data_IF_941740598619
#
_entry.id   IF_941740598619
#
_cell.length_a   1.000
_cell.length_b   1.000
_cell.length_c   1.000
_cell.angle_alpha   90.00
_cell.angle_beta   90.00
_cell.angle_gamma   90.00
#
_symmetry.space_group_name_H-M   'P 1'
#
loop_
_entity.id
_entity.type
_entity.pdbx_description
1 polymer ?
#
# COMPACT_ATOMS: atom_id res chain seq x y z
N UNK A 1 -22.86 6.51 12.41
CA UNK A 1 -21.96 7.31 12.92
C UNK A 1 -20.93 7.92 11.98
N UNK A 2 -21.19 9.58 12.24
CA UNK A 2 -20.58 10.24 11.11
C UNK A 2 -19.10 9.70 11.05
N UNK A 3 -18.21 9.73 10.47
CA UNK A 3 -16.93 9.61 10.61
C UNK A 3 -15.76 10.33 10.98
N UNK A 4 -15.84 11.07 11.96
CA UNK A 4 -15.35 12.61 11.76
C UNK A 4 -15.22 12.45 13.18
N UNK A 5 -15.53 11.09 13.85
CA UNK A 5 -14.47 11.38 15.66
C UNK A 5 -14.40 9.72 15.94
N UNK A 6 -13.95 8.86 14.81
CA UNK A 6 -13.42 7.53 14.90
C UNK A 6 -11.90 7.13 15.71
N UNK A 7 -11.41 7.96 16.77
CA UNK A 7 -10.58 7.56 17.33
C UNK A 7 -9.52 6.33 16.76
N UNK A 8 -10.06 4.85 16.91
CA UNK A 8 -9.06 4.25 16.15
C UNK A 8 -9.12 4.49 14.51
N UNK A 9 -9.45 5.02 13.97
CA UNK A 9 -9.08 5.09 12.53
C UNK A 9 -7.66 6.32 12.68
N UNK A 10 -7.71 7.46 13.52
CA UNK A 10 -7.21 8.60 13.45
C UNK A 10 -5.70 7.24 14.17
N UNK A 11 -6.21 6.86 14.65
CA UNK A 11 -4.51 5.80 15.36
C UNK A 11 -4.28 5.15 14.42
N UNK A 12 -4.98 4.89 13.30
CA UNK A 12 -4.31 3.81 11.94
C UNK A 12 -3.52 4.82 10.93
N UNK A 13 -4.17 6.16 10.83
CA UNK A 13 -3.43 6.71 10.09
C UNK A 13 -2.04 7.35 10.86
N UNK A 14 -2.02 7.47 12.12
CA UNK A 14 -0.87 7.86 12.64
C UNK A 14 0.29 7.03 12.81
N UNK A 15 -0.62 5.47 12.85
CA UNK A 15 0.79 4.22 12.66
C UNK A 15 1.08 4.47 11.50
N UNK A 16 0.49 5.00 10.61
CA UNK A 16 0.67 4.69 9.04
C UNK A 16 1.79 5.74 9.02
N UNK A 17 1.46 6.95 9.16
CA UNK A 17 2.44 7.86 9.45
C UNK A 17 3.72 8.03 9.92
N UNK A 18 3.65 7.13 10.92
CA UNK A 18 5.52 7.00 11.58
C UNK A 18 5.86 5.82 10.70
N UNK A 19 5.03 4.58 10.01
CA UNK A 19 6.36 3.72 9.32
C UNK A 19 6.29 4.60 7.58
N UNK A 20 5.86 5.50 7.47
CA UNK A 20 6.02 6.15 6.12
C UNK A 20 7.65 7.28 6.60
N UNK A 21 7.48 7.70 7.46
CA UNK A 21 8.54 8.53 8.43
C UNK A 21 9.70 7.58 8.49
N UNK A 22 9.82 6.21 9.22
CA UNK A 22 10.93 5.12 9.48
C UNK A 22 11.21 4.56 8.21
N UNK A 23 10.19 4.45 6.94
CA UNK A 23 10.87 3.78 5.77
C UNK A 23 11.20 5.10 4.80
N UNK A 24 10.75 5.96 4.21
CA UNK A 24 10.89 7.03 3.28
C UNK A 24 11.67 8.25 3.98
N UNK A 25 10.97 8.57 5.47
CA UNK A 25 11.70 10.00 5.82
C UNK A 25 10.71 11.04 5.37
N UNK A 26 9.34 10.48 4.86
CA UNK A 26 8.25 11.35 4.74
C UNK A 26 7.28 11.34 5.06
N UNK A 27 6.25 12.06 5.57
CA UNK A 27 5.01 11.58 6.05
C UNK A 27 3.60 11.60 4.67
N UNK A 28 2.23 11.68 5.09
CA UNK A 28 1.40 10.73 4.25
C UNK A 28 0.87 12.01 3.06
N UNK A 29 0.71 13.22 3.67
CA UNK A 29 0.76 14.61 2.15
C UNK A 29 1.89 14.47 1.54
N UNK A 30 3.28 13.93 1.81
CA UNK A 30 4.13 13.90 0.41
C UNK A 30 3.84 12.76 -0.32
N UNK A 31 3.54 11.31 0.60
CA UNK A 31 3.12 10.64 0.11
C UNK A 31 1.55 10.86 -1.18
N UNK A 32 0.67 11.52 -1.15
CA UNK A 32 -0.01 11.80 -1.63
C UNK A 32 0.29 12.88 -2.68
N UNK A 33 1.09 14.16 -3.10
CA UNK A 33 2.35 14.16 -4.09
C UNK A 33 2.85 13.19 -5.32
N UNK A 34 2.93 12.20 -4.89
CA UNK A 34 3.64 11.12 -5.28
C UNK A 34 2.75 10.38 -6.40
N UNK A 35 1.72 9.60 -5.41
CA UNK A 35 0.62 8.76 -5.61
C UNK A 35 -0.51 9.57 -6.38
N UNK A 36 -1.19 10.13 -6.23
CA UNK A 36 -2.38 11.03 -6.62
C UNK A 36 -2.28 11.31 -7.85
N UNK A 37 -3.28 10.89 -8.73
CA UNK A 37 -3.19 11.64 -9.97
C UNK A 37 -5.03 11.81 -10.86
N UNK A 38 -5.01 13.37 -11.08
CA UNK A 38 -6.39 13.07 -12.08
C UNK A 38 -6.51 12.06 -12.56
N UNK A 39 -7.75 11.77 -13.00
CA UNK A 39 -8.43 10.98 -14.43
C UNK A 39 -7.94 11.49 -15.49
N UNK A 40 -7.58 10.77 -16.72
CA UNK A 40 -7.38 10.98 -18.21
C UNK A 40 -8.11 9.88 -19.14
N UNK A 41 -8.28 10.47 -20.10
CA UNK A 41 -8.81 9.77 -21.47
C UNK A 41 -8.28 8.28 -21.05
N UNK A 42 -6.68 7.96 -21.11
CA UNK A 42 -6.15 7.30 -21.41
C UNK A 42 -5.87 6.40 -19.82
N UNK A 43 -6.24 7.01 -19.20
CA UNK A 43 -5.76 6.44 -17.21
C UNK A 43 -6.17 6.72 -16.28
N UNK A 44 -6.87 5.91 -15.60
CA UNK A 44 -7.64 5.28 -14.23
C UNK A 44 -6.99 6.72 -13.48
N UNK A 45 -7.05 7.69 -12.36
CA UNK A 45 -6.89 8.06 -11.76
C UNK A 45 -6.64 7.42 -10.49
N UNK A 46 -6.10 8.11 -9.60
CA UNK A 46 -5.42 7.41 -8.27
C UNK A 46 -6.22 8.39 -6.87
N UNK A 47 -6.25 8.06 -6.20
CA UNK A 47 -6.75 8.58 -5.13
C UNK A 47 -6.28 8.11 -3.64
N UNK A 48 -5.23 7.90 -2.96
CA UNK A 48 -5.13 7.86 -1.78
C UNK A 48 -6.38 7.25 -0.74
N UNK A 49 -6.99 8.71 -0.65
CA UNK A 49 -8.28 8.74 0.69
C UNK A 49 -9.15 7.75 0.27
N UNK A 50 -9.25 8.12 -1.02
CA UNK A 50 -10.20 7.33 -2.00
C UNK A 50 -10.17 5.55 -1.41
N UNK A 51 -8.77 5.45 -2.12
CA UNK A 51 -8.51 3.88 -1.81
C UNK A 51 -8.69 3.57 -0.21
N UNK A 52 -8.22 4.12 0.77
CA UNK A 52 -8.15 4.17 2.19
C UNK A 52 -9.68 4.00 2.73
N UNK A 53 -10.59 4.92 2.18
CA UNK A 53 -11.88 4.78 2.55
C UNK A 53 -12.59 3.50 2.04
N UNK A 54 -12.64 3.15 0.73
CA UNK A 54 -12.97 2.00 0.14
C UNK A 54 -12.55 0.97 1.15
N UNK A 55 -11.17 0.37 0.78
CA UNK A 55 -10.61 -0.28 2.35
C UNK A 55 -11.13 -0.76 3.84
N UNK A 56 -11.47 1.19 4.35
CA UNK A 56 -12.23 0.76 5.17
C UNK A 56 -13.96 0.34 5.58
N UNK A 57 -14.05 1.17 4.05
CA UNK A 57 -15.99 0.24 3.85
C UNK A 57 -16.24 -0.74 3.55
N UNK A 58 -15.18 -2.07 3.09
CA UNK A 58 -15.31 -3.39 2.45
C UNK A 58 -14.46 -4.09 3.56
N UNK A 59 -13.87 -3.68 4.64
CA UNK A 59 -13.17 -5.06 5.80
C UNK A 59 -12.98 -4.37 6.61
N UNK A 60 -13.65 -3.01 6.95
CA UNK A 60 -13.00 -2.28 8.29
C UNK A 60 -11.67 -1.93 8.40
N UNK A 61 -11.54 -1.78 9.53
CA UNK A 61 -9.96 -1.66 10.43
C UNK A 61 -8.93 -2.53 10.26
N UNK A 62 -8.91 -3.74 9.56
CA UNK A 62 -8.22 -4.79 9.15
C UNK A 62 -7.64 -4.72 7.70
N UNK A 63 -9.14 -4.44 7.02
CA UNK A 63 -8.74 -3.96 5.73
C UNK A 63 -8.09 -2.33 5.66
N UNK A 64 -8.25 -2.07 5.91
CA UNK A 64 -7.84 -0.63 5.92
C UNK A 64 -5.99 -0.75 6.66
N UNK A 65 -5.75 -1.03 7.13
CA UNK A 65 -4.30 -1.01 8.06
C UNK A 65 -3.57 -2.04 6.46
N UNK A 66 -4.23 -3.20 6.22
CA UNK A 66 -3.15 -3.75 5.41
C UNK A 66 -3.49 -2.92 4.01
N UNK A 67 -3.95 -2.42 3.48
CA UNK A 67 -3.93 -1.27 2.18
C UNK A 67 -2.91 0.03 2.55
N UNK A 68 -2.89 0.11 3.69
CA UNK A 68 -1.85 1.41 4.52
C UNK A 68 -0.56 0.49 3.96
N UNK A 69 -0.55 -0.52 4.51
CA UNK A 69 0.93 -1.11 4.44
C UNK A 69 1.14 -1.64 3.19
N UNK A 70 0.08 -2.22 2.43
CA UNK A 70 0.60 -2.35 1.14
C UNK A 70 1.15 -1.47 0.05
N UNK A 71 0.72 -0.13 0.46
CA UNK A 71 0.86 1.08 -0.20
C UNK A 71 2.53 1.30 -0.10
N UNK A 72 3.03 0.78 1.14
CA UNK A 72 4.47 0.72 1.32
C UNK A 72 5.26 0.18 0.97
N UNK A 73 4.72 -1.63 0.85
CA UNK A 73 5.34 -2.70 0.08
C UNK A 73 5.30 -1.95 -1.40
N UNK A 74 4.66 -1.64 -1.82
CA UNK A 74 4.59 -1.43 -3.11
C UNK A 74 5.53 -0.09 -3.99
N UNK A 75 5.65 0.55 -2.97
CA UNK A 75 6.94 1.65 -3.22
C UNK A 75 8.19 0.90 -3.06
N UNK A 76 8.10 0.26 -2.24
CA UNK A 76 9.28 -0.56 -1.48
C UNK A 76 10.11 -1.24 -2.60
N UNK A 77 8.88 -2.32 -3.83
CA UNK A 77 9.42 -2.62 -4.86
C UNK A 77 10.07 -2.07 -5.94
N UNK A 78 9.09 -0.62 -6.03
CA UNK A 78 9.94 0.44 -7.27
C UNK A 78 11.23 0.64 -7.08
N UNK A 79 11.43 1.35 -5.29
CA UNK A 79 12.53 1.80 -5.29
C UNK A 79 13.89 0.85 -5.03
N UNK A 80 13.41 -0.96 -4.94
CA UNK A 80 14.34 -1.47 -5.08
C UNK A 80 14.46 -2.03 -6.07
N UNK A 81 14.21 -1.86 -7.35
CA UNK A 81 13.99 -2.15 -8.71
C UNK A 81 15.17 -1.32 -9.19
N UNK A 82 14.61 -0.28 -8.81
CA UNK A 82 15.61 0.87 -9.40
C UNK A 82 17.11 0.88 -8.75
N UNK A 83 16.68 0.33 -7.57
CA UNK A 83 18.41 0.00 -7.11
C UNK A 83 19.11 -0.30 -8.01
N UNK A 84 18.69 -2.02 -7.80
CA UNK A 84 19.27 -2.97 -8.50
C UNK A 84 19.42 -2.75 -9.74
N UNK A 85 18.37 -2.16 -10.44
CA UNK A 85 18.84 -1.88 -12.30
C UNK A 85 18.09 -3.06 -13.01
N UNK A 86 17.53 -3.27 -12.46
CA UNK A 86 16.51 -4.70 -12.57
C UNK A 86 15.15 -4.61 -11.67
N UNK A 87 14.23 -5.57 -12.25
CA UNK A 87 13.21 -5.74 -11.34
C UNK A 87 13.63 -6.90 -10.28
N UNK A 88 13.61 -6.61 -8.80
CA UNK A 88 13.52 -7.51 -7.50
C UNK A 88 12.67 -8.38 -8.06
N UNK A 89 13.75 -9.52 -7.38
CA UNK A 89 12.64 -11.36 -7.45
C UNK A 89 11.80 -10.79 -6.28
N UNK A 90 10.94 -11.98 -6.14
CA UNK A 90 9.78 -12.28 -5.18
C UNK A 90 10.57 -12.00 -3.66
N UNK A 91 11.71 -13.48 -3.25
CA UNK A 91 12.08 -13.71 -2.24
C UNK A 91 13.16 -12.55 -2.11
N UNK A 92 14.08 -11.37 -2.78
CA UNK A 92 14.54 -10.29 -2.00
C UNK A 92 13.75 -9.19 -1.87
N UNK A 93 12.66 -9.07 -2.80
CA UNK A 93 11.53 -8.12 -2.03
C UNK A 93 10.50 -8.11 -0.80
N UNK A 94 10.82 -10.03 -0.29
CA UNK A 94 10.09 -10.34 0.76
C UNK A 94 10.57 -10.29 1.85
N UNK A 95 12.08 -10.80 1.65
CA UNK A 95 13.07 -10.76 2.57
C UNK A 95 13.32 -9.17 3.07
N UNK A 96 13.21 -8.08 2.41
CA UNK A 96 13.32 -6.76 2.27
C UNK A 96 12.21 -5.95 3.26
N UNK A 97 10.93 -6.47 2.82
CA UNK A 97 10.14 -6.15 3.05
C UNK A 97 9.32 -6.30 5.03
N UNK A 98 10.00 -8.00 5.32
CA UNK A 98 10.02 -8.03 6.17
C UNK A 98 11.10 -7.39 7.33
N UNK A 99 12.46 -7.19 6.83
CA UNK A 99 13.20 -6.35 7.48
C UNK A 99 12.69 -5.00 8.02
N UNK A 100 11.75 -4.48 7.52
CA UNK A 100 11.04 -3.26 7.73
C UNK A 100 10.32 -3.14 8.86
N UNK A 101 9.72 -4.49 9.30
CA UNK A 101 9.14 -4.44 10.43
C UNK A 101 7.80 -3.58 10.48
N UNK A 102 6.88 -3.92 9.04
CA UNK A 102 5.51 -2.66 9.13
C UNK A 102 4.05 -3.13 9.62
N UNK A 103 4.56 -4.69 10.27
CA UNK A 103 3.10 -5.67 10.40
C UNK A 103 3.04 -6.21 8.90
N UNK A 104 3.85 -6.66 8.16
CA UNK A 104 3.58 -7.30 6.75
C UNK A 104 3.93 -8.78 7.44
N UNK A 105 3.43 -9.58 6.98
CA UNK A 105 3.81 -11.41 7.08
C UNK A 105 4.06 -11.68 6.14
N UNK A 106 4.89 -12.95 5.90
CA UNK A 106 5.08 -13.81 4.15
C UNK A 106 3.63 -13.59 3.73
N UNK A 107 2.64 -14.55 4.33
CA UNK A 107 1.21 -14.92 3.49
C UNK A 107 0.55 -13.49 3.03
N UNK A 108 1.08 -12.63 3.57
CA UNK A 108 0.44 -10.84 3.00
C UNK A 108 1.13 -10.79 1.97
N UNK A 109 2.56 -11.07 1.32
CA UNK A 109 2.83 -10.87 0.09
C UNK A 109 3.40 -11.69 -1.31
N UNK A 110 1.75 -11.71 -1.50
CA UNK A 110 1.82 -12.85 -3.02
C UNK A 110 3.17 -11.88 -4.27
N UNK A 111 3.62 -13.12 -4.82
CA UNK A 111 3.95 -12.53 -6.19
C UNK A 111 2.92 -11.59 -7.09
N UNK A 112 3.96 -11.16 -8.10
CA UNK A 112 2.92 -9.96 -8.63
C UNK A 112 2.45 -11.22 -9.87
N UNK A 113 3.20 -12.14 -9.91
CA UNK A 113 2.89 -12.72 -11.64
C UNK A 113 1.53 -13.65 -10.98
N UNK A 114 1.13 -13.72 -9.81
CA UNK A 114 0.21 -14.71 -9.04
C UNK A 114 -1.13 -14.17 -9.31
N UNK A 115 -1.46 -12.45 -9.70
CA UNK A 115 -2.27 -11.53 -9.26
C UNK A 115 -2.94 -11.70 -10.83
N UNK A 116 -2.35 -11.77 -12.01
CA UNK A 116 -2.66 -11.63 -13.24
C UNK A 116 -3.53 -13.18 -13.60
N UNK A 117 -3.53 -14.16 -12.73
CA UNK A 117 -4.09 -15.31 -12.68
C UNK A 117 -5.51 -15.38 -12.52
N UNK A 118 -5.97 -14.70 -11.88
CA UNK A 118 -7.29 -14.55 -10.83
C UNK A 118 -8.21 -13.96 -12.29
N UNK A 119 -8.45 -13.61 -12.59
CA UNK A 119 -9.02 -12.63 -13.45
C UNK A 119 -9.11 -13.81 -15.24
N UNK A 120 -8.98 -14.83 -15.36
CA UNK A 120 -8.60 -16.34 -16.43
C UNK A 120 -9.37 -17.22 -16.14
N UNK A 121 -10.41 -16.96 -15.12
CA UNK A 121 -11.64 -18.20 -14.73
C UNK A 121 -13.02 -17.58 -14.44
N UNK A 122 -13.60 -17.09 -15.55
CA UNK A 122 -14.86 -16.89 -15.49
C UNK A 122 -15.20 -17.90 -17.05
N UNK A 123 -15.63 -19.22 -17.09
CA UNK A 123 -16.25 -19.83 -17.73
C UNK A 123 -17.60 -19.47 -17.78
#
# INVERSE_FOLDING_TARGET
MPPEDNKFIDNLYHEFEQKLFKVFGFGIEDLKKVLDRADTDERRGHCLETNFKEAFENGGAPQLRWEMNNTIVCLEYVYMSQRLGRDATHEEWVEHILSLNIGMTRDDLVPFDELERTDEVKD
#
